data_IF_241618573054
#
_entry.id   IF_241618573054
#
_cell.length_a   1.000
_cell.length_b   1.000
_cell.length_c   1.000
_cell.angle_alpha   90.00
_cell.angle_beta   90.00
_cell.angle_gamma   90.00
#
_symmetry.space_group_name_H-M   'P 1'
#
loop_
_entity.id
_entity.type
_entity.pdbx_description
1 polymer ?
#
# COMPACT_ATOMS: atom_id res chain seq x y z
N UNK A 1 -12.26 4.37 -7.46
CA UNK A 1 -12.64 5.39 -6.25
C UNK A 1 -12.01 6.58 -6.22
N UNK A 2 -10.65 6.66 -5.91
CA UNK A 2 -9.50 7.50 -6.19
C UNK A 2 -8.81 7.77 -7.39
N UNK A 3 -9.30 7.68 -8.74
CA UNK A 3 -8.03 7.83 -10.03
C UNK A 3 -7.11 8.54 -9.71
N UNK A 4 -7.05 9.91 -9.88
CA UNK A 4 -5.68 10.72 -9.64
C UNK A 4 -4.87 10.39 -8.80
N UNK A 5 -5.39 9.63 -7.47
CA UNK A 5 -4.22 9.56 -6.25
C UNK A 5 -3.84 7.90 -6.74
N UNK A 6 -4.67 7.03 -7.26
CA UNK A 6 -4.28 5.85 -7.59
C UNK A 6 -3.07 5.58 -8.51
N UNK A 7 -3.52 6.41 -10.06
CA UNK A 7 -2.34 7.44 -10.82
C UNK A 7 -1.35 7.49 -10.58
N UNK A 8 -1.06 8.29 -9.38
CA UNK A 8 0.15 8.91 -8.47
C UNK A 8 0.76 7.68 -7.85
N UNK A 9 -0.03 6.95 -7.30
CA UNK A 9 0.79 5.69 -6.43
C UNK A 9 1.05 4.33 -7.60
N UNK A 10 0.73 4.03 -9.06
CA UNK A 10 1.39 3.37 -9.53
C UNK A 10 2.64 4.00 -9.88
N UNK A 11 2.83 5.02 -10.66
CA UNK A 11 3.62 6.09 -10.80
C UNK A 11 4.83 5.69 -10.12
N UNK A 12 4.79 5.91 -8.69
CA UNK A 12 5.89 6.00 -7.72
C UNK A 12 6.10 4.26 -7.59
N UNK A 13 5.34 3.41 -7.46
CA UNK A 13 5.40 2.11 -7.28
C UNK A 13 6.83 1.36 -8.47
N UNK A 14 6.23 1.54 -10.04
CA UNK A 14 7.02 1.63 -11.26
C UNK A 14 7.99 2.63 -11.07
N UNK A 15 8.45 3.74 -10.45
CA UNK A 15 9.65 4.39 -10.15
C UNK A 15 9.96 4.24 -9.27
N UNK A 16 9.75 3.35 -8.08
CA UNK A 16 10.66 2.42 -7.35
C UNK A 16 11.14 1.31 -7.91
N UNK A 17 10.86 0.47 -8.35
CA UNK A 17 11.30 -0.79 -9.30
C UNK A 17 12.60 -0.49 -9.86
N UNK A 18 12.62 0.32 -10.77
CA UNK A 18 13.09 1.18 -11.86
C UNK A 18 14.53 1.50 -11.00
N UNK A 19 14.41 2.43 -10.23
CA UNK A 19 15.49 2.90 -9.27
C UNK A 19 16.15 2.11 -8.64
N UNK A 20 15.63 0.99 -7.94
CA UNK A 20 16.00 -0.01 -7.59
C UNK A 20 17.13 -0.97 -8.25
N UNK A 21 16.46 -1.03 -9.66
CA UNK A 21 17.16 -1.38 -10.73
C UNK A 21 18.54 -0.93 -11.02
N UNK A 22 18.65 0.36 -11.28
CA UNK A 22 19.66 1.38 -11.31
C UNK A 22 20.74 1.33 -10.77
N UNK A 23 20.08 1.50 -9.20
CA UNK A 23 21.28 1.40 -8.02
C UNK A 23 21.76 0.33 -7.18
N UNK A 24 21.21 -0.88 -8.30
CA UNK A 24 21.93 -2.50 -7.42
C UNK A 24 23.07 -2.96 -7.50
N UNK A 25 23.97 -1.55 -7.69
CA UNK A 25 25.12 -2.04 -7.33
C UNK A 25 26.06 -0.97 -7.10
N UNK A 26 24.92 0.07 -5.88
CA UNK A 26 25.83 0.89 -5.36
C UNK A 26 25.35 0.10 -3.54
N UNK A 27 25.62 1.30 -2.68
CA UNK A 27 25.43 1.28 -1.68
C UNK A 27 24.02 1.54 -1.10
N UNK A 28 23.19 2.19 -1.75
CA UNK A 28 22.42 2.77 -1.34
C UNK A 28 20.81 1.60 -1.56
N UNK A 29 20.18 1.49 -0.73
CA UNK A 29 19.12 0.77 -0.44
C UNK A 29 17.70 1.45 -1.11
N UNK A 30 16.91 0.94 -1.54
CA UNK A 30 15.54 1.58 -2.35
C UNK A 30 14.59 0.67 -1.60
N UNK A 31 13.55 1.62 -0.43
CA UNK A 31 12.48 0.70 -0.20
C UNK A 31 11.30 0.66 -0.24
N UNK A 32 10.06 0.36 -0.45
CA UNK A 32 8.63 0.72 -1.01
C UNK A 32 7.68 -0.02 0.28
N UNK A 33 7.26 1.52 1.15
CA UNK A 33 5.78 1.34 1.86
C UNK A 33 5.01 1.41 1.43
N UNK A 34 3.89 0.27 1.37
CA UNK A 34 2.99 0.32 0.87
C UNK A 34 1.36 0.39 1.99
N UNK A 35 1.34 1.61 2.76
CA UNK A 35 0.22 1.32 3.88
C UNK A 35 -1.05 0.88 3.50
N UNK A 36 -1.70 0.29 3.98
CA UNK A 36 -3.27 -0.16 3.61
C UNK A 36 -4.01 1.46 4.18
N UNK A 37 -5.59 1.53 4.64
CA UNK A 37 -5.97 2.40 4.93
C UNK A 37 -5.99 2.66 6.55
N UNK A 38 -5.31 3.33 7.00
CA UNK A 38 -5.08 3.91 8.05
C UNK A 38 -5.34 5.12 9.36
N UNK A 39 -5.83 4.43 10.33
CA UNK A 39 -6.25 5.71 11.09
C UNK A 39 -5.41 6.93 11.25
N UNK A 40 -5.30 8.04 10.44
CA UNK A 40 -4.73 9.18 10.34
C UNK A 40 -5.58 10.17 10.34
N UNK A 41 -5.31 11.49 10.04
CA UNK A 41 -6.06 12.69 9.67
C UNK A 41 -6.65 12.79 8.11
N UNK A 42 -5.83 11.77 7.27
CA UNK A 42 -6.26 11.04 5.68
C UNK A 42 -7.02 10.56 5.15
N UNK A 43 -8.05 10.87 4.75
CA UNK A 43 -9.28 10.89 4.61
C UNK A 43 -10.37 10.51 5.61
N UNK A 44 -10.07 10.99 6.69
CA UNK A 44 -10.82 10.99 7.98
C UNK A 44 -10.84 9.67 8.80
N UNK A 45 -9.83 9.27 8.26
CA UNK A 45 -9.48 7.61 8.53
C UNK A 45 -9.24 7.59 9.83
N UNK A 46 -9.21 8.59 11.08
CA UNK A 46 -8.67 8.48 11.94
C UNK A 46 -9.96 7.94 13.41
N UNK A 47 -11.16 8.38 12.16
CA UNK A 47 -13.10 8.37 12.87
C UNK A 47 -13.43 6.70 12.04
N UNK A 48 -12.78 6.57 11.26
CA UNK A 48 -13.30 5.06 10.02
C UNK A 48 -13.19 3.86 10.51
N UNK A 49 -13.71 3.37 11.30
CA UNK A 49 -13.44 1.44 12.05
C UNK A 49 -12.99 0.46 11.14
N UNK A 50 -13.08 0.85 9.77
CA UNK A 50 -12.65 0.03 8.44
C UNK A 50 -10.80 0.27 8.20
N UNK A 51 -10.77 1.13 9.18
CA UNK A 51 -8.99 2.01 8.99
C UNK A 51 -8.24 1.16 9.74
N UNK A 52 -7.04 0.55 9.59
CA UNK A 52 -6.45 -0.55 10.64
C UNK A 52 -5.89 0.66 11.72
N UNK A 53 -5.89 -0.03 12.90
CA UNK A 53 -5.08 1.42 13.77
C UNK A 53 -3.99 2.02 13.30
N UNK A 54 -3.51 3.11 13.48
CA UNK A 54 -2.30 3.34 13.20
C UNK A 54 -0.84 2.79 13.93
N UNK A 55 -1.24 2.28 15.25
CA UNK A 55 -0.10 1.58 16.61
C UNK A 55 0.18 0.16 15.35
N UNK A 56 -0.67 -0.34 15.45
CA UNK A 56 -1.03 -1.73 15.06
C UNK A 56 0.12 -1.46 13.65
N UNK A 57 -0.16 -0.72 12.53
CA UNK A 57 0.35 -0.78 11.11
C UNK A 57 2.37 -0.40 11.79
N UNK A 58 2.10 0.61 12.29
CA UNK A 58 3.58 1.09 12.84
C UNK A 58 4.49 0.19 13.01
N UNK A 59 4.24 -1.08 14.20
CA UNK A 59 4.27 -1.79 15.06
C UNK A 59 4.83 -2.92 14.01
N UNK A 60 3.83 -3.27 13.06
CA UNK A 60 4.07 -4.88 11.73
C UNK A 60 4.68 -3.89 10.60
N UNK A 61 4.94 -2.93 10.58
CA UNK A 61 5.82 -2.54 9.43
C UNK A 61 7.43 -2.47 9.78
N UNK A 62 7.32 -1.94 10.97
CA UNK A 62 8.64 -1.73 11.99
C UNK A 62 9.46 -2.79 11.75
N UNK A 63 8.61 -4.51 12.13
CA UNK A 63 8.87 -5.75 12.28
C UNK A 63 9.47 -5.96 10.67
N UNK A 64 8.58 -5.90 9.71
CA UNK A 64 9.10 -6.13 8.36
C UNK A 64 10.05 -5.18 7.90
N UNK A 65 10.26 -4.32 8.29
CA UNK A 65 11.53 -3.44 8.23
C UNK A 65 13.06 -4.04 8.60
N UNK A 66 12.95 -4.61 9.80
CA UNK A 66 13.97 -5.58 10.57
C UNK A 66 14.50 -6.42 10.06
N UNK A 67 13.39 -7.22 8.90
CA UNK A 67 13.81 -8.46 8.26
C UNK A 67 15.15 -8.52 7.35
N UNK A 68 14.58 -7.20 6.36
CA UNK A 68 15.62 -6.77 5.61
C UNK A 68 15.14 -6.58 3.81
N UNK A 69 13.70 -6.68 4.60
CA UNK A 69 12.76 -6.56 3.10
C UNK A 69 12.43 -5.24 1.99
N UNK A 70 12.67 -5.56 1.07
CA UNK A 70 12.40 -4.06 0.40
C UNK A 70 11.39 -3.76 -0.12
N UNK A 71 10.29 -4.79 0.04
CA UNK A 71 8.89 -4.19 0.60
C UNK A 71 8.40 -4.58 1.46
N UNK A 72 7.89 -3.23 2.00
CA UNK A 72 7.54 -3.24 3.39
C UNK A 72 5.94 -3.30 3.27
N UNK A 73 5.07 -4.30 3.27
CA UNK A 73 3.52 -4.56 3.13
C UNK A 73 3.25 -5.19 4.43
N UNK A 74 2.25 -5.02 5.19
CA UNK A 74 1.79 -5.32 6.68
C UNK A 74 0.24 -6.44 5.65
N UNK A 75 -0.06 -7.16 6.21
CA UNK A 75 -0.46 -8.44 6.13
C UNK A 75 -2.25 -7.94 5.12
N UNK A 76 -2.54 -7.13 6.07
CA UNK A 76 -3.89 -7.10 5.45
C UNK A 76 -3.90 -5.94 4.05
N UNK A 77 -2.59 -4.92 3.78
CA UNK A 77 -2.34 -4.84 2.22
C UNK A 77 -2.16 -5.82 1.41
N UNK A 78 -1.72 -7.01 1.58
CA UNK A 78 -0.78 -7.90 0.16
C UNK A 78 -2.13 -8.29 -0.39
N UNK A 79 -3.49 -8.62 -0.38
CA UNK A 79 -4.22 -9.35 -0.60
C UNK A 79 -4.68 -8.22 -1.95
N UNK A 80 -4.01 -6.90 -2.06
CA UNK A 80 -4.59 -5.94 -2.79
C UNK A 80 -3.17 -5.39 -4.00
N UNK A 81 -2.28 -5.67 -3.10
CA UNK A 81 -0.81 -5.46 -3.64
C UNK A 81 -0.52 -6.46 -4.76
N UNK A 82 -1.05 -7.98 -4.19
CA UNK A 82 -0.53 -8.87 -5.12
C UNK A 82 -1.85 -9.42 -6.18
N UNK A 83 -2.19 -8.58 -5.97
CA UNK A 83 -4.02 -8.62 -6.80
C UNK A 83 -3.84 -9.25 -8.48
N UNK A 84 -2.85 -8.70 -8.84
CA UNK A 84 -2.88 -8.63 -10.57
C UNK A 84 -1.80 -10.03 -10.91
N UNK A 85 -0.86 -10.34 -9.48
CA UNK A 85 0.31 -11.61 -10.07
C UNK A 85 -0.69 -12.98 -9.33
N UNK A 86 -1.92 -12.58 -8.38
CA UNK A 86 -2.96 -14.25 -8.27
C UNK A 86 -3.38 -14.18 -8.85
N UNK A 87 -4.14 -13.75 -10.15
CA UNK A 87 -4.85 -13.32 -11.10
C UNK A 87 -6.24 -13.05 -10.60
N UNK A 88 -6.36 -12.33 -8.97
CA UNK A 88 -7.79 -11.81 -8.42
C UNK A 88 -7.57 -10.31 -9.30
N UNK A 89 -7.45 -9.72 -9.65
CA UNK A 89 -6.99 -7.87 -9.84
C UNK A 89 -8.80 -7.81 -10.21
N UNK A 90 -10.03 -8.17 -10.70
CA UNK A 90 -11.11 -8.15 -11.04
C UNK A 90 -12.05 -7.97 -9.44
N UNK A 91 -11.74 -8.74 -8.92
CA UNK A 91 -12.42 -9.36 -7.85
C UNK A 91 -11.83 -8.24 -6.42
N UNK A 92 -10.54 -8.24 -6.42
CA UNK A 92 -10.27 -6.97 -5.52
C UNK A 92 -10.37 -5.70 -5.82
N UNK A 93 -10.54 -5.39 -7.27
CA UNK A 93 -10.62 -4.12 -7.64
C UNK A 93 -12.09 -3.58 -7.33
N UNK A 94 -13.09 -4.39 -7.64
CA UNK A 94 -14.67 -4.29 -7.86
C UNK A 94 -14.87 -4.49 -6.26
N UNK A 95 -14.37 -5.03 -5.27
CA UNK A 95 -14.87 -5.72 -3.81
C UNK A 95 -14.22 -4.34 -2.91
N UNK A 96 -13.26 -3.26 -3.52
CA UNK A 96 -12.50 -2.19 -2.57
C UNK A 96 -13.22 -1.41 -2.82
N UNK A 97 -13.54 -1.06 -4.31
CA UNK A 97 -14.25 0.19 -4.46
C UNK A 97 -16.20 -0.02 -4.42
N UNK A 98 -16.42 -0.98 -4.07
CA UNK A 98 -18.01 -1.33 -3.52
C UNK A 98 -18.11 -0.74 -2.08
N UNK A 99 -16.97 -1.29 -1.31
CA UNK A 99 -16.71 -1.31 0.46
C UNK A 99 -16.59 0.29 0.69
N UNK A 100 -16.16 0.95 -0.38
CA UNK A 100 -15.63 2.96 -0.40
C UNK A 100 -16.94 3.24 -0.99
N UNK A 101 -17.72 3.14 -1.96
CA UNK A 101 -18.96 4.02 -2.35
C UNK A 101 -19.18 4.33 -1.37
N UNK A 102 -19.54 4.92 -0.26
CA UNK A 102 -19.71 6.07 0.33
C UNK A 102 -18.81 6.89 0.25
N UNK A 103 -18.01 7.04 0.11
CA UNK A 103 -16.67 8.03 0.01
C UNK A 103 -16.81 8.68 -1.63
N UNK A 104 -17.67 8.33 -2.38
CA UNK A 104 -17.49 9.14 -4.10
C UNK A 104 -18.75 10.55 -3.49
N UNK A 105 -19.30 10.42 -2.58
CA UNK A 105 -20.41 11.65 -2.73
C UNK A 105 -19.98 12.81 -2.34
#
# INVERSE_FOLDING_TARGET
FTPTYCATKAAIHSYTLSLRYQLRGTNVEVLELAPPYVQTDLMDGANDPRAMPLKDFIAEAMEILKTGAQQIYVENVKSRVFADRNGKFDEVFEGFNAAMADRFV
#
